data_IF_266211428564
#
_entry.id   IF_266211428564
#
_cell.length_a   1.000
_cell.length_b   1.000
_cell.length_c   1.000
_cell.angle_alpha   90.00
_cell.angle_beta   90.00
_cell.angle_gamma   90.00
#
_symmetry.space_group_name_H-M   'P 1'
#
loop_
_entity.id
_entity.type
_entity.pdbx_description
1 polymer ?
#
# COMPACT_ATOMS: atom_id res chain seq x y z
N UNK A 1 49.89 26.14 -51.21
CA UNK A 1 48.74 25.13 -50.99
C UNK A 1 49.15 24.57 -49.47
N UNK A 2 48.08 25.35 -49.09
CA UNK A 2 47.22 24.84 -47.51
C UNK A 2 46.26 24.18 -47.71
N UNK A 3 46.43 22.60 -46.63
CA UNK A 3 45.45 21.88 -46.83
C UNK A 3 44.69 21.74 -45.43
N UNK A 4 42.93 22.31 -45.54
CA UNK A 4 42.78 22.09 -44.31
C UNK A 4 42.10 21.42 -43.73
N UNK A 5 42.95 20.89 -42.52
CA UNK A 5 42.25 19.53 -41.20
C UNK A 5 40.82 19.68 -41.31
N UNK A 6 40.36 19.29 -41.08
CA UNK A 6 38.76 18.51 -40.72
C UNK A 6 39.09 18.15 -39.19
N UNK A 7 38.68 19.12 -38.29
CA UNK A 7 38.59 18.51 -36.76
C UNK A 7 37.04 18.12 -36.78
N UNK A 8 37.03 16.70 -37.06
CA UNK A 8 35.93 15.78 -36.43
C UNK A 8 35.80 16.26 -35.00
N UNK A 9 34.56 16.53 -34.86
CA UNK A 9 33.93 16.90 -33.24
C UNK A 9 32.97 15.40 -33.22
N UNK A 10 33.27 14.62 -32.37
CA UNK A 10 32.48 13.04 -31.98
C UNK A 10 31.77 13.91 -30.81
N UNK A 11 30.41 14.12 -31.04
CA UNK A 11 29.58 14.55 -29.90
C UNK A 11 29.09 12.98 -29.35
N UNK A 12 29.90 12.74 -27.82
CA UNK A 12 29.38 11.29 -27.35
C UNK A 12 27.99 11.61 -26.50
N UNK A 13 26.69 11.31 -27.13
CA UNK A 13 25.98 11.65 -26.45
C UNK A 13 25.82 10.67 -25.32
N UNK A 14 25.81 11.06 -23.90
CA UNK A 14 25.35 10.60 -22.92
C UNK A 14 23.85 10.15 -22.77
N UNK A 15 23.28 8.96 -23.23
CA UNK A 15 22.03 8.76 -22.91
C UNK A 15 22.06 8.17 -21.07
N UNK A 16 21.51 9.14 -20.76
CA UNK A 16 20.94 9.12 -19.31
C UNK A 16 19.86 7.97 -19.29
N UNK A 17 20.10 6.65 -19.45
CA UNK A 17 18.96 5.76 -18.78
C UNK A 17 18.70 5.86 -17.38
N UNK A 18 18.23 6.71 -16.89
CA UNK A 18 16.90 6.97 -15.75
C UNK A 18 15.86 5.46 -15.68
N UNK A 19 17.17 4.97 -14.78
CA UNK A 19 16.07 3.97 -13.95
C UNK A 19 15.13 4.30 -13.00
N UNK A 20 13.94 4.67 -13.93
CA UNK A 20 13.07 4.30 -13.24
C UNK A 20 12.42 3.66 -12.65
N UNK A 21 12.42 3.38 -11.29
CA UNK A 21 12.19 2.14 -10.21
C UNK A 21 10.47 2.74 -10.13
N UNK A 22 9.47 1.37 -11.30
CA UNK A 22 8.41 1.35 -11.61
C UNK A 22 8.04 1.01 -10.05
N UNK A 23 6.86 1.71 -9.27
CA UNK A 23 6.05 1.38 -8.01
C UNK A 23 5.61 0.37 -8.35
N UNK A 24 6.06 -0.71 -7.36
CA UNK A 24 5.11 -2.30 -7.88
C UNK A 24 3.76 -1.85 -7.06
N UNK A 25 3.10 -2.71 -8.39
CA UNK A 25 1.56 -2.72 -8.16
C UNK A 25 1.19 -3.49 -7.38
N UNK A 26 -0.42 -3.61 -7.12
CA UNK A 26 -0.67 -4.16 -6.28
C UNK A 26 -1.25 -5.88 -6.95
N UNK A 27 -0.77 -7.08 -6.66
CA UNK A 27 -1.10 -8.23 -6.80
C UNK A 27 -2.26 -8.82 -6.42
N UNK A 28 -3.13 -10.13 -7.64
CA UNK A 28 -4.27 -10.24 -7.33
C UNK A 28 -4.43 -11.05 -5.99
N UNK A 29 -5.62 -10.68 -5.19
CA UNK A 29 -5.68 -11.76 -4.31
C UNK A 29 -6.67 -13.33 -4.41
N UNK A 30 -6.07 -14.46 -4.35
CA UNK A 30 -7.33 -15.43 -4.31
C UNK A 30 -7.84 -15.93 -3.25
N UNK A 31 -9.49 -15.33 -3.26
CA UNK A 31 -10.08 -15.44 -2.53
C UNK A 31 -10.39 -16.91 -1.79
N UNK A 32 -10.20 -17.47 -0.67
CA UNK A 32 -10.15 -18.80 -0.20
C UNK A 32 -9.10 -19.93 -0.27
N UNK A 33 -8.03 -19.57 -0.94
CA UNK A 33 -6.97 -20.05 -1.10
C UNK A 33 -5.63 -18.93 -0.36
N UNK A 34 -5.60 -17.87 -0.77
CA UNK A 34 -4.65 -16.60 -0.30
C UNK A 34 -4.91 -16.79 1.48
N UNK A 35 -3.49 -16.57 1.97
CA UNK A 35 -3.11 -16.77 3.30
C UNK A 35 -2.69 -15.19 3.67
N UNK A 36 -3.04 -14.50 4.72
CA UNK A 36 -2.89 -13.76 5.84
C UNK A 36 -0.99 -13.92 6.50
N UNK A 37 -0.33 -12.69 5.49
CA UNK A 37 0.96 -12.93 6.06
C UNK A 37 1.31 -12.89 7.55
N UNK A 38 0.41 -12.37 8.94
CA UNK A 38 0.67 -12.34 10.09
C UNK A 38 -0.11 -13.33 10.76
N UNK A 39 -1.54 -13.62 10.72
CA UNK A 39 -2.27 -13.98 11.16
C UNK A 39 -2.60 -15.82 10.70
N UNK A 40 -2.50 -15.82 9.59
CA UNK A 40 -2.42 -17.16 8.71
C UNK A 40 -3.57 -17.34 8.49
N UNK A 41 -4.85 -16.83 8.70
CA UNK A 41 -6.38 -16.69 8.06
C UNK A 41 -6.30 -16.83 6.58
N UNK A 42 -6.98 -17.96 6.25
CA UNK A 42 -7.19 -17.60 4.87
C UNK A 42 -8.21 -16.64 4.41
N UNK A 43 -7.80 -15.46 3.29
CA UNK A 43 -8.62 -14.55 3.15
C UNK A 43 -9.58 -14.93 2.22
N UNK A 44 -10.77 -14.42 3.01
CA UNK A 44 -12.19 -14.93 2.12
C UNK A 44 -12.98 -13.71 1.76
N UNK A 45 -12.52 -12.76 2.34
CA UNK A 45 -13.20 -11.17 1.79
C UNK A 45 -12.00 -10.17 1.08
N UNK A 46 -12.16 -9.07 0.31
CA UNK A 46 -10.98 -8.23 0.10
C UNK A 46 -11.39 -6.70 0.92
N UNK A 47 -12.92 -6.88 1.80
CA UNK A 47 -13.39 -5.41 1.77
C UNK A 47 -12.26 -4.91 3.18
N UNK A 48 -11.49 -5.85 3.70
CA UNK A 48 -10.31 -4.99 4.72
C UNK A 48 -9.17 -5.49 4.23
N UNK A 49 -8.78 -6.24 3.24
CA UNK A 49 -7.69 -6.77 2.48
C UNK A 49 -6.48 -5.57 2.38
N UNK A 50 -5.12 -5.81 2.76
CA UNK A 50 -4.09 -4.94 2.73
C UNK A 50 -2.69 -5.95 1.78
N UNK A 51 -2.01 -5.11 0.86
CA UNK A 51 -0.57 -6.01 0.78
C UNK A 51 0.62 -4.34 1.05
N UNK A 52 1.59 -5.55 0.81
CA UNK A 52 2.84 -4.69 0.82
C UNK A 52 3.54 -5.38 -0.23
N UNK A 53 3.68 -4.76 -1.00
CA UNK A 53 3.82 -4.92 -2.74
C UNK A 53 5.72 -4.63 -2.83
N UNK A 54 6.72 -5.50 -3.06
CA UNK A 54 8.30 -5.45 -2.74
C UNK A 54 8.44 -5.23 -4.29
N UNK A 55 9.39 -5.06 -4.71
CA UNK A 55 9.90 -3.99 -5.87
C UNK A 55 10.27 -5.32 -6.47
N UNK A 56 10.56 -6.56 -5.80
CA UNK A 56 11.08 -7.59 -6.72
C UNK A 56 9.94 -8.49 -7.05
N UNK A 57 8.54 -8.02 -7.00
CA UNK A 57 7.47 -8.36 -7.85
C UNK A 57 7.10 -9.29 -6.46
N UNK A 58 7.52 -9.31 -5.31
CA UNK A 58 6.88 -10.41 -3.76
C UNK A 58 5.70 -9.30 -2.99
N UNK A 59 4.45 -9.75 -2.90
CA UNK A 59 3.61 -9.64 -2.02
C UNK A 59 3.56 -10.28 -0.53
N UNK A 60 3.53 -9.59 0.16
CA UNK A 60 2.34 -10.21 1.14
C UNK A 60 1.42 -9.44 1.78
N UNK A 61 0.35 -10.40 1.93
CA UNK A 61 -1.21 -10.29 1.79
C UNK A 61 -2.03 -10.66 2.95
N UNK A 62 -2.81 -9.81 3.44
CA UNK A 62 -3.28 -9.14 4.70
C UNK A 62 -4.88 -9.64 4.59
N UNK A 63 -5.37 -10.25 5.47
CA UNK A 63 -6.93 -10.41 5.05
C UNK A 63 -7.38 -9.19 6.35
N UNK A 64 -7.08 -8.13 6.85
CA UNK A 64 -7.05 -6.67 7.43
C UNK A 64 -6.33 -6.09 7.61
N UNK A 65 -6.36 -4.80 7.23
CA UNK A 65 -5.48 -3.73 7.04
C UNK A 65 -5.08 -3.61 8.63
N UNK A 66 -5.50 -3.74 9.25
CA UNK A 66 -4.78 -3.68 10.79
C UNK A 66 -3.75 -5.07 10.53
N UNK A 67 -3.92 -5.86 10.47
CA UNK A 67 -2.83 -6.94 10.24
C UNK A 67 -1.83 -6.39 9.65
N UNK A 68 -1.68 -5.52 8.61
CA UNK A 68 -0.60 -5.15 8.00
C UNK A 68 0.12 -3.99 9.16
N UNK A 69 -1.00 -3.01 9.36
CA UNK A 69 -0.28 -1.85 10.37
C UNK A 69 0.24 -2.22 11.57
N UNK A 70 -0.21 -3.46 12.50
CA UNK A 70 0.49 -4.21 13.52
C UNK A 70 1.62 -5.29 12.77
N UNK A 71 2.20 -5.30 11.60
CA UNK A 71 2.91 -6.50 11.17
C UNK A 71 4.55 -5.58 10.95
N UNK A 72 5.45 -5.22 11.91
CA UNK A 72 6.73 -5.97 12.13
C UNK A 72 7.41 -5.61 10.68
N UNK A 73 7.59 -6.30 9.83
CA UNK A 73 8.08 -6.64 8.78
C UNK A 73 7.68 -5.76 7.31
N UNK A 74 6.45 -5.57 7.42
CA UNK A 74 5.65 -4.26 6.70
C UNK A 74 5.96 -3.18 6.76
N UNK A 75 5.77 -2.73 8.34
CA UNK A 75 6.38 -1.88 8.55
C UNK A 75 7.57 -1.25 8.67
N UNK A 76 8.62 -2.25 8.39
CA UNK A 76 9.90 -1.43 8.36
C UNK A 76 10.81 -1.81 6.77
N UNK A 77 9.82 -2.79 6.07
CA UNK A 77 9.66 -2.83 4.74
C UNK A 77 10.17 -1.62 3.60
N UNK A 78 11.11 -1.54 2.59
CA UNK A 78 10.79 -0.90 1.39
C UNK A 78 9.54 -1.10 0.40
N UNK A 79 8.51 -1.94 1.17
CA UNK A 79 7.45 -2.25 0.36
C UNK A 79 6.41 -1.02 -0.18
N UNK A 80 5.95 -0.79 -1.33
CA UNK A 80 4.46 -0.27 -1.40
C UNK A 80 3.65 -0.90 -0.40
N UNK A 81 3.02 -0.11 0.17
CA UNK A 81 1.72 -0.36 1.09
C UNK A 81 0.05 0.03 0.36
N UNK A 82 -0.69 -1.11 0.08
CA UNK A 82 -2.12 -0.83 -0.46
C UNK A 82 -2.68 -1.50 0.50
N UNK A 83 -3.83 -1.18 0.87
CA UNK A 83 -5.38 -1.24 0.75
C UNK A 83 -6.56 -1.16 0.27
N UNK A 84 -7.29 -2.19 0.13
CA UNK A 84 -9.06 -2.22 -0.59
C UNK A 84 -9.58 -1.35 0.21
N UNK A 85 -9.91 -0.76 -0.60
CA UNK A 85 -11.30 0.48 -0.83
C UNK A 85 -12.18 0.12 -0.02
N UNK A 86 -13.25 0.25 1.32
CA UNK A 86 -14.54 -0.28 1.61
C UNK A 86 -15.53 -0.23 1.03
N UNK A 87 -15.98 -1.76 0.19
CA UNK A 87 -17.23 -1.97 -0.22
C UNK A 87 -16.65 -2.28 -1.57
N UNK A 88 -14.86 -2.58 -1.51
CA UNK A 88 -14.01 -3.29 -2.77
C UNK A 88 -14.58 -2.61 -3.95
N UNK A 89 -13.82 -1.16 -3.55
CA UNK A 89 -13.61 -0.36 -4.65
C UNK A 89 -12.51 -0.22 -5.32
N UNK A 90 -12.00 -1.01 -5.37
CA UNK A 90 -10.38 -1.22 -5.73
C UNK A 90 -9.41 -0.70 -4.75
N UNK A 91 -7.72 -1.10 -5.09
CA UNK A 91 -7.06 -0.71 -3.98
C UNK A 91 -5.96 1.28 -4.34
N UNK A 92 -5.60 1.05 -3.08
CA UNK A 92 -5.15 2.29 -2.99
C UNK A 92 -4.08 2.44 -2.25
N UNK A 93 -3.22 3.23 -2.55
CA UNK A 93 -2.07 3.62 -1.44
C UNK A 93 -2.19 4.24 -0.27
N UNK A 94 -1.38 3.71 0.65
CA UNK A 94 -1.81 3.84 2.05
C UNK A 94 -1.89 5.38 2.71
N UNK A 95 -0.83 6.24 1.83
CA UNK A 95 -0.57 7.74 1.47
C UNK A 95 -1.62 8.50 0.72
N UNK A 96 -2.83 7.44 0.28
CA UNK A 96 -3.81 8.56 -0.49
C UNK A 96 -5.35 8.24 -0.08
N UNK A 97 -5.10 7.61 1.09
CA UNK A 97 -6.13 7.23 1.97
C UNK A 97 -6.40 7.83 3.39
N UNK A 98 -7.48 7.87 4.03
CA UNK A 98 -7.92 8.01 5.38
C UNK A 98 -8.38 6.68 5.87
N UNK A 99 -8.61 6.35 7.39
CA UNK A 99 -9.11 5.20 7.63
C UNK A 99 -10.24 5.72 8.70
N UNK A 100 -10.93 4.71 8.85
CA UNK A 100 -12.10 4.85 10.06
C UNK A 100 -12.69 3.55 10.44
N UNK A 101 -13.05 3.87 11.26
CA UNK A 101 -13.57 2.37 12.01
C UNK A 101 -15.45 2.61 12.58
N UNK A 102 -16.42 2.97 11.22
CA UNK A 102 -17.52 3.16 11.47
C UNK A 102 -18.58 2.51 12.81
N UNK A 103 -19.35 2.57 13.54
CA UNK A 103 -19.96 2.06 14.21
C UNK A 103 -20.52 0.94 13.59
N UNK A 104 -20.73 -0.37 14.21
CA UNK A 104 -20.94 -1.60 13.33
C UNK A 104 -20.10 -2.59 12.27
N UNK A 105 -19.28 -1.45 11.72
CA UNK A 105 -18.09 -2.19 11.26
C UNK A 105 -17.06 -3.69 11.73
N UNK A 106 -17.26 -4.32 10.81
CA UNK A 106 -16.34 -5.87 11.43
C UNK A 106 -15.29 -6.27 10.22
N UNK A 107 -14.62 -6.40 10.92
CA UNK A 107 -13.59 -6.59 9.85
C UNK A 107 -12.79 -8.08 10.12
N UNK A 108 -12.41 -9.36 9.40
CA UNK A 108 -11.99 -10.38 9.62
C UNK A 108 -11.23 -10.64 11.08
N UNK A 109 -10.03 -9.62 11.81
CA UNK A 109 -9.08 -9.89 12.82
C UNK A 109 -9.48 -8.93 13.65
N UNK A 110 -10.73 -7.91 13.11
CA UNK A 110 -11.48 -7.03 14.77
C UNK A 110 -10.98 -6.19 14.80
N UNK A 111 -9.92 -5.83 13.75
CA UNK A 111 -9.67 -3.95 13.87
C UNK A 111 -10.40 -2.81 13.39
N UNK A 112 -11.87 -3.31 12.63
CA UNK A 112 -12.94 -2.45 12.18
C UNK A 112 -12.37 -1.52 11.53
N UNK A 113 -11.40 -1.19 11.46
CA UNK A 113 -11.08 0.10 10.48
C UNK A 113 -10.76 -0.15 9.00
N UNK A 114 -11.46 0.64 8.20
CA UNK A 114 -11.62 0.44 6.87
C UNK A 114 -11.18 1.77 6.14
N UNK A 115 -10.90 1.53 4.51
CA UNK A 115 -10.37 2.47 4.30
C UNK A 115 -11.48 3.32 3.11
N UNK A 116 -10.76 4.99 3.42
CA UNK A 116 -11.74 5.61 2.92
C UNK A 116 -11.69 6.96 2.03
N UNK A 117 -11.78 7.56 1.16
CA UNK A 117 -11.75 9.06 0.80
C UNK A 117 -11.79 10.15 2.71
N UNK A 118 -11.02 10.80 2.87
CA UNK A 118 -11.06 11.98 3.66
C UNK A 118 -12.67 12.23 4.18
N UNK A 119 -13.27 12.73 3.03
CA UNK A 119 -13.98 13.37 3.63
C UNK A 119 -15.72 12.21 4.20
N UNK A 120 -15.34 11.03 3.57
CA UNK A 120 -15.96 9.83 3.94
C UNK A 120 -15.62 9.36 5.59
N UNK A 121 -14.31 9.36 5.51
CA UNK A 121 -14.16 8.94 6.91
C UNK A 121 -14.43 9.59 8.13
N UNK A 122 -14.70 10.65 7.81
CA UNK A 122 -15.14 12.08 8.50
C UNK A 122 -16.57 11.55 9.10
N UNK A 123 -17.45 11.62 7.89
CA UNK A 123 -18.92 11.43 8.10
C UNK A 123 -19.13 10.26 8.79
N UNK A 124 -18.60 9.29 8.46
CA UNK A 124 -19.04 7.69 8.82
C UNK A 124 -18.44 7.48 10.60
N UNK A 125 -17.40 8.07 10.60
CA UNK A 125 -16.85 7.58 12.00
C UNK A 125 -16.41 9.61 12.72
N UNK A 126 -16.50 9.88 12.66
CA UNK A 126 -16.13 11.53 13.29
C UNK A 126 -14.75 11.52 14.58
N UNK A 127 -15.45 10.72 15.52
CA UNK A 127 -14.21 10.53 16.67
C UNK A 127 -13.93 9.27 16.79
N UNK A 128 -13.74 8.12 15.45
CA UNK A 128 -12.76 6.47 15.29
C UNK A 128 -12.40 7.02 14.24
N UNK A 129 -11.45 8.00 13.43
CA UNK A 129 -10.90 7.90 12.26
C UNK A 129 -9.55 8.16 11.88
N UNK A 130 -8.51 7.63 11.56
CA UNK A 130 -7.52 8.23 11.12
C UNK A 130 -6.90 8.55 9.90
N UNK A 131 -6.18 10.17 9.97
CA UNK A 131 -6.06 10.92 8.52
C UNK A 131 -5.04 10.47 7.90
N UNK A 132 -4.49 9.13 8.16
CA UNK A 132 -3.41 8.17 7.33
C UNK A 132 -2.87 7.07 7.78
N UNK A 133 -2.15 7.04 7.00
CA UNK A 133 -1.31 5.44 7.76
C UNK A 133 -0.32 5.46 9.32
N UNK A 134 0.29 6.69 8.94
CA UNK A 134 1.09 6.90 10.79
C UNK A 134 0.24 6.60 12.03
N UNK A 135 -0.84 7.46 11.47
CA UNK A 135 -1.87 7.89 12.64
C UNK A 135 -2.42 6.39 12.79
N UNK A 136 -2.98 5.62 11.83
CA UNK A 136 -3.61 4.53 12.21
C UNK A 136 -2.73 3.58 13.10
N UNK A 137 -1.36 3.15 12.69
CA UNK A 137 -0.51 2.33 13.03
C UNK A 137 -0.12 2.75 14.77
N UNK A 138 -0.10 4.04 14.71
CA UNK A 138 0.01 4.90 16.42
C UNK A 138 -1.32 4.63 16.95
N UNK A 139 -2.43 4.52 16.26
CA UNK A 139 -3.51 4.09 17.13
C UNK A 139 -3.74 2.80 17.61
N UNK A 140 -3.42 2.06 16.62
CA UNK A 140 -3.35 0.15 17.02
C UNK A 140 -2.27 0.00 17.60
N UNK A 141 -1.20 0.49 17.87
CA UNK A 141 0.41 0.39 19.13
C UNK A 141 -0.19 0.48 20.08
N UNK A 142 -0.90 1.48 20.55
CA UNK A 142 -1.93 2.00 21.96
C UNK A 142 -3.01 1.08 22.27
N UNK A 143 -3.31 0.24 21.72
CA UNK A 143 -4.97 -0.89 21.95
C UNK A 143 -4.60 -1.93 22.09
N UNK A 144 -2.88 -2.22 21.99
CA UNK A 144 -2.60 -3.92 22.32
C UNK A 144 -1.74 -4.03 23.30
#
# INVERSE_FOLDING_TARGET
MLRPAVLAVVTLALAAAGCGQSVPSPQAIELGRSTCAKCRSVITSLDAAAQAAGADGTARLYDDLGCMATDPVALRGQAQLYVQMAGGKGWARVEDVTFAAPPGSTTPQGYNYLAFPEEESRRLAPDHWARGWNDLVTELARTR
#
